data_IF_621779306381
#
_entry.id   IF_621779306381
#
_cell.length_a   1.000
_cell.length_b   1.000
_cell.length_c   1.000
_cell.angle_alpha   90.00
_cell.angle_beta   90.00
_cell.angle_gamma   90.00
#
_symmetry.space_group_name_H-M   'P 1'
#
loop_
_entity.id
_entity.type
_entity.pdbx_description
1 polymer ?
#
# COMPACT_ATOMS: atom_id res chain seq x y z
N UNK A 1 18.01 -13.78 7.60
CA UNK A 1 18.81 -13.01 7.38
C UNK A 1 19.67 -13.27 6.39
N UNK A 2 20.18 -14.64 5.98
CA UNK A 2 21.43 -14.50 4.90
C UNK A 2 20.63 -14.15 3.27
N UNK A 3 19.07 -13.79 3.36
CA UNK A 3 18.98 -13.67 2.08
C UNK A 3 18.51 -12.34 1.71
N UNK A 4 18.64 -11.66 3.20
CA UNK A 4 18.41 -9.99 2.58
C UNK A 4 19.31 -9.34 1.73
N UNK A 5 18.98 -8.38 1.14
CA UNK A 5 19.74 -7.40 -0.14
C UNK A 5 20.00 -8.66 -1.13
N UNK A 6 19.82 -9.31 -0.96
CA UNK A 6 19.98 -10.34 -1.78
C UNK A 6 18.95 -10.51 -3.48
N UNK A 7 18.95 -10.91 -4.48
CA UNK A 7 18.32 -11.20 -5.40
C UNK A 7 18.02 -12.55 -5.96
N UNK A 8 17.00 -13.22 -5.53
CA UNK A 8 17.44 -14.81 -6.11
C UNK A 8 15.89 -15.63 -6.56
N UNK A 9 16.06 -16.77 -7.31
CA UNK A 9 14.77 -17.34 -7.97
C UNK A 9 14.38 -18.39 -6.92
N UNK A 10 13.33 -18.67 -7.33
CA UNK A 10 12.27 -19.40 -6.13
C UNK A 10 12.86 -20.91 -5.49
N UNK A 11 13.97 -20.99 -6.09
CA UNK A 11 14.70 -22.05 -5.23
C UNK A 11 15.95 -22.29 -4.07
N UNK A 12 15.73 -20.32 -4.26
CA UNK A 12 16.81 -19.47 -3.62
C UNK A 12 18.46 -20.01 -3.62
N UNK A 13 17.80 -19.92 -5.12
CA UNK A 13 19.84 -19.53 -5.32
C UNK A 13 19.70 -18.15 -6.15
N UNK A 14 20.65 -17.91 -5.54
CA UNK A 14 21.18 -16.18 -5.75
C UNK A 14 21.00 -15.61 -7.51
N UNK A 15 21.02 -14.79 -7.76
CA UNK A 15 20.92 -14.80 -9.13
C UNK A 15 21.68 -13.00 -9.58
N UNK A 16 21.72 -12.37 -8.33
CA UNK A 16 22.46 -11.46 -8.21
C UNK A 16 23.97 -11.18 -8.58
N UNK A 17 24.73 -11.60 -9.01
CA UNK A 17 25.85 -12.47 -8.97
C UNK A 17 26.95 -11.76 -7.88
N UNK A 18 26.20 -11.91 -6.44
CA UNK A 18 27.20 -11.72 -5.03
C UNK A 18 27.81 -12.63 -4.32
N UNK A 19 27.70 -13.98 -5.52
CA UNK A 19 28.23 -14.92 -4.99
C UNK A 19 27.55 -16.31 -4.44
N UNK A 20 27.32 -17.20 -3.83
CA UNK A 20 26.75 -18.15 -2.76
C UNK A 20 25.80 -17.66 -2.02
N UNK A 21 24.53 -17.95 -1.02
CA UNK A 21 24.09 -17.90 -0.04
C UNK A 21 24.47 -18.78 1.06
N UNK A 22 24.70 -18.52 2.22
CA UNK A 22 24.83 -19.34 3.25
C UNK A 22 23.85 -19.62 4.73
N UNK A 23 22.98 -20.32 4.17
CA UNK A 23 21.61 -20.50 4.52
C UNK A 23 21.83 -21.39 5.22
N UNK A 24 21.17 -21.02 6.56
CA UNK A 24 21.33 -22.25 7.90
C UNK A 24 20.30 -23.49 8.16
N UNK A 25 19.13 -23.14 7.64
CA UNK A 25 17.86 -23.76 7.25
C UNK A 25 17.12 -24.03 6.24
N UNK A 26 16.09 -25.03 5.55
CA UNK A 26 15.54 -25.05 4.41
C UNK A 26 13.89 -25.24 5.15
N UNK A 27 13.14 -24.25 4.34
CA UNK A 27 11.90 -24.43 4.74
C UNK A 27 10.73 -24.82 3.86
N UNK A 28 9.79 -25.55 3.87
CA UNK A 28 8.50 -26.06 2.72
C UNK A 28 7.88 -24.98 2.28
N UNK A 29 8.26 -24.92 1.08
CA UNK A 29 7.27 -23.54 0.06
C UNK A 29 5.73 -23.53 0.35
N UNK A 30 5.57 -25.43 0.87
CA UNK A 30 4.04 -25.20 0.68
C UNK A 30 3.58 -25.63 2.99
N UNK A 31 2.92 -24.93 2.95
CA UNK A 31 2.49 -25.03 4.42
C UNK A 31 1.21 -24.66 4.70
N UNK A 32 0.83 -25.40 6.00
CA UNK A 32 -1.09 -24.63 5.93
C UNK A 32 -1.29 -23.49 6.63
N UNK A 33 -1.62 -22.66 6.41
CA UNK A 33 -1.88 -21.38 6.71
C UNK A 33 -2.49 -21.69 8.95
N UNK A 34 -1.70 -20.71 9.18
CA UNK A 34 -2.43 -20.89 10.72
C UNK A 34 -3.38 -20.48 11.08
N UNK A 35 -3.91 -21.23 11.67
CA UNK A 35 -5.68 -21.41 12.51
C UNK A 35 -5.76 -20.23 13.45
N UNK A 36 -6.73 -20.24 13.24
CA UNK A 36 -7.55 -18.74 13.90
C UNK A 36 -7.07 -18.97 15.57
N UNK A 37 -6.95 -19.66 16.29
CA UNK A 37 -6.45 -19.42 17.78
C UNK A 37 -5.07 -18.75 17.80
N UNK A 38 -4.12 -19.25 16.53
CA UNK A 38 -2.35 -18.71 16.75
C UNK A 38 -2.54 -17.43 16.08
N UNK A 39 -3.48 -16.73 15.71
CA UNK A 39 -4.11 -15.43 15.32
C UNK A 39 -4.09 -14.19 16.20
N UNK A 40 -3.98 -13.02 16.12
CA UNK A 40 -4.74 -11.94 16.89
C UNK A 40 -5.03 -10.78 15.78
N UNK A 41 -6.16 -9.83 16.11
CA UNK A 41 -6.67 -8.75 15.98
C UNK A 41 -5.56 -7.83 15.46
N UNK A 42 -5.61 -7.53 14.12
CA UNK A 42 -4.51 -6.53 13.18
C UNK A 42 -4.73 -5.10 14.04
N UNK A 43 -4.07 -4.73 15.14
CA UNK A 43 -4.14 -3.22 15.71
C UNK A 43 -3.12 -2.28 15.20
N UNK A 44 -1.73 -2.86 15.16
CA UNK A 44 -0.79 -2.28 14.31
C UNK A 44 -0.76 -1.32 13.01
N UNK A 45 -0.28 -0.39 12.82
CA UNK A 45 -0.12 0.02 11.91
C UNK A 45 1.03 -0.19 10.32
N UNK A 46 0.65 -0.77 9.84
CA UNK A 46 2.11 -0.63 8.47
C UNK A 46 1.48 0.65 7.68
N UNK A 47 2.49 1.97 7.94
CA UNK A 47 2.88 2.77 7.25
C UNK A 47 3.35 2.66 5.63
N UNK A 48 2.21 3.12 4.91
CA UNK A 48 3.03 3.29 3.11
C UNK A 48 3.37 4.68 3.05
N UNK A 49 3.30 5.61 3.78
CA UNK A 49 4.20 6.98 3.59
C UNK A 49 3.22 7.76 2.32
N UNK A 50 2.18 6.72 2.49
CA UNK A 50 1.58 7.48 1.25
C UNK A 50 -0.15 8.19 1.44
N UNK A 51 -0.19 9.48 1.75
CA UNK A 51 -1.39 10.40 2.41
C UNK A 51 -2.57 9.73 1.78
N UNK A 52 -2.70 9.23 0.52
CA UNK A 52 -4.27 8.70 0.37
C UNK A 52 -4.42 7.46 0.71
N UNK A 53 -3.89 6.37 1.18
CA UNK A 53 -3.64 5.35 1.75
C UNK A 53 -3.69 5.09 3.49
N UNK A 54 -2.48 5.41 3.92
CA UNK A 54 -2.52 5.27 5.45
C UNK A 54 -3.55 6.72 6.05
N UNK A 55 -4.47 7.10 5.32
CA UNK A 55 -5.82 8.33 5.63
C UNK A 55 -6.87 7.28 5.21
N UNK A 56 -7.22 7.12 3.94
CA UNK A 56 -8.50 6.20 3.76
C UNK A 56 -8.69 4.76 3.74
N UNK A 57 -7.42 4.38 3.67
CA UNK A 57 -7.48 2.82 2.83
C UNK A 57 -6.43 2.01 4.16
N UNK A 58 -6.19 2.14 5.32
CA UNK A 58 -5.13 2.12 6.14
C UNK A 58 -5.05 0.63 6.26
N UNK A 59 -3.59 -0.19 6.04
CA UNK A 59 -3.00 -1.18 6.09
C UNK A 59 -2.36 -1.41 7.54
N UNK A 60 -2.62 -2.64 8.03
CA UNK A 60 -2.20 -2.95 9.04
C UNK A 60 -1.14 -4.19 9.00
N UNK A 61 -0.12 -4.34 10.12
CA UNK A 61 0.62 -5.64 10.33
C UNK A 61 -0.31 -6.89 10.41
N UNK A 62 0.38 -7.38 9.41
CA UNK A 62 -0.76 -9.00 8.98
C UNK A 62 -2.02 -8.82 8.61
N UNK A 63 -2.35 -7.83 8.14
CA UNK A 63 -3.31 -7.65 6.67
C UNK A 63 -2.77 -7.83 5.72
N UNK A 64 -3.93 -8.64 4.64
CA UNK A 64 -3.87 -8.55 3.12
C UNK A 64 -4.72 -7.32 2.26
N UNK A 65 -3.72 -6.50 2.04
CA UNK A 65 -4.45 -5.49 1.18
C UNK A 65 -4.14 -5.14 -0.12
N UNK A 66 -5.49 -5.75 -0.97
CA UNK A 66 -5.36 -6.17 -3.05
C UNK A 66 -4.44 -4.50 -3.20
N UNK A 67 -3.54 -4.80 -4.23
CA UNK A 67 -2.88 -3.47 -5.08
C UNK A 67 -4.21 -3.92 -6.92
N UNK A 68 -4.93 -2.93 -7.10
CA UNK A 68 -5.80 -3.64 -8.01
C UNK A 68 -5.80 -2.65 -9.36
N UNK A 69 -5.87 -2.47 -10.54
CA UNK A 69 -5.60 -1.62 -11.66
C UNK A 69 -5.34 -1.89 -12.72
N UNK A 70 -5.52 -1.01 -13.89
CA UNK A 70 -5.29 -1.36 -14.74
C UNK A 70 -3.53 -1.29 -15.66
N UNK A 71 -3.16 -1.40 -16.38
CA UNK A 71 -1.57 -1.66 -16.79
C UNK A 71 -1.30 -0.34 -16.99
N UNK A 72 -0.01 -0.02 -16.13
CA UNK A 72 0.96 1.63 -16.42
C UNK A 72 -0.31 2.68 -15.21
N UNK A 73 -1.05 1.97 -14.44
CA UNK A 73 -1.62 2.98 -13.19
C UNK A 73 -1.06 3.22 -12.08
N UNK A 74 0.61 2.68 -11.69
CA UNK A 74 1.13 2.98 -10.70
C UNK A 74 1.47 2.14 -9.29
N UNK A 75 1.03 0.84 -9.77
CA UNK A 75 0.91 -0.34 -8.99
C UNK A 75 2.06 -0.48 -8.36
N UNK A 76 2.88 -1.18 -9.23
CA UNK A 76 4.70 -1.30 -8.72
C UNK A 76 5.24 0.18 -7.69
N UNK A 77 4.60 1.22 -8.26
CA UNK A 77 5.05 2.04 -7.71
C UNK A 77 4.32 2.38 -6.22
N UNK A 78 3.43 2.32 -5.97
CA UNK A 78 2.72 2.13 -4.79
C UNK A 78 3.09 1.10 -4.11
N UNK A 79 3.35 -0.44 -4.27
CA UNK A 79 3.77 -1.01 -3.78
C UNK A 79 5.99 -0.55 -3.35
N UNK A 80 6.52 -0.39 -4.21
CA UNK A 80 8.12 0.17 -3.71
C UNK A 80 8.09 1.13 -2.73
N UNK A 81 7.17 2.30 -2.82
CA UNK A 81 6.97 3.49 -2.13
C UNK A 81 7.17 2.79 -0.80
N UNK A 82 5.67 1.66 -0.38
CA UNK A 82 5.58 1.35 1.06
C UNK A 82 6.56 0.40 1.68
N UNK A 83 7.30 -0.14 0.49
CA UNK A 83 9.07 -0.62 0.68
C UNK A 83 9.85 0.38 1.37
N UNK A 84 10.65 1.35 0.76
CA UNK A 84 10.56 2.57 0.95
C UNK A 84 10.79 2.97 2.16
N UNK A 85 9.22 2.96 2.35
CA UNK A 85 8.92 3.77 3.81
C UNK A 85 9.26 2.58 5.39
N UNK A 86 9.47 1.63 5.08
CA UNK A 86 9.58 0.56 5.92
C UNK A 86 11.12 0.43 6.78
N UNK A 87 12.12 1.69 6.39
CA UNK A 87 13.06 2.05 6.58
C UNK A 87 13.12 2.75 7.90
N UNK A 88 14.12 2.37 9.44
CA UNK A 88 13.63 2.03 10.56
C UNK A 88 12.64 1.87 10.98
N UNK A 89 11.63 0.74 10.17
CA UNK A 89 10.29 0.70 10.95
C UNK A 89 10.33 -1.10 11.22
N UNK A 90 11.75 -1.64 10.95
CA UNK A 90 11.95 -3.34 11.77
C UNK A 90 10.99 -3.79 10.97
N UNK A 91 10.39 -3.69 9.92
CA UNK A 91 9.71 -4.32 8.49
C UNK A 91 10.56 -5.40 7.86
N UNK A 92 10.98 -6.77 7.77
CA UNK A 92 11.64 -6.80 6.48
C UNK A 92 10.79 -7.01 5.41
N UNK A 93 11.27 -6.91 4.27
CA UNK A 93 9.84 -6.68 2.91
C UNK A 93 10.66 -7.80 1.97
N UNK A 94 9.75 -8.22 1.12
CA UNK A 94 9.85 -9.41 0.20
C UNK A 94 9.40 -8.87 -0.92
N UNK A 95 9.67 -8.60 -2.03
CA UNK A 95 9.25 -8.30 -3.58
C UNK A 95 9.37 -9.44 -4.10
N UNK A 96 8.16 -9.95 -4.31
CA UNK A 96 7.93 -11.19 -5.30
C UNK A 96 7.82 -10.68 -6.82
N UNK A 97 8.57 -10.92 -7.60
CA UNK A 97 8.38 -10.20 -9.04
C UNK A 97 7.76 -11.93 -10.44
N UNK A 98 6.63 -11.67 -10.33
CA UNK A 98 6.18 -12.97 -11.39
C UNK A 98 5.63 -12.84 -12.48
N UNK A 99 6.45 -13.72 -13.36
CA UNK A 99 6.40 -13.40 -15.22
C UNK A 99 6.77 -11.81 -15.54
N UNK A 100 7.24 -11.05 -14.68
CA UNK A 100 7.81 -9.75 -15.35
C UNK A 100 9.12 -9.49 -16.05
N UNK A 101 8.80 -8.48 -16.69
CA UNK A 101 10.35 -8.63 -17.45
C UNK A 101 11.52 -8.29 -16.78
N UNK A 102 13.03 -9.35 -16.80
CA UNK A 102 13.94 -9.04 -16.19
C UNK A 102 14.50 -7.25 -16.09
N UNK A 103 14.53 -6.57 -17.61
CA UNK A 103 14.71 -5.39 -17.02
C UNK A 103 13.94 -4.79 -16.48
N UNK A 104 12.25 -4.91 -15.85
CA UNK A 104 11.62 -4.26 -14.90
C UNK A 104 12.13 -4.45 -13.56
N UNK A 105 12.39 -5.87 -13.50
CA UNK A 105 12.94 -6.34 -12.03
C UNK A 105 14.21 -5.45 -11.83
N UNK A 106 15.12 -5.73 -12.64
CA UNK A 106 16.24 -4.86 -12.48
C UNK A 106 15.96 -2.86 -12.33
N UNK A 107 15.19 -2.97 -12.74
CA UNK A 107 15.12 -1.21 -12.47
C UNK A 107 13.93 -0.79 -10.87
N UNK A 108 13.19 -1.67 -10.51
CA UNK A 108 13.03 -2.02 -9.23
C UNK A 108 14.14 -2.03 -8.05
N UNK A 109 14.79 -2.96 -8.52
CA UNK A 109 16.27 -3.38 -7.94
C UNK A 109 16.87 -2.17 -7.56
N UNK A 110 17.19 -1.63 -8.68
CA UNK A 110 18.13 -0.72 -8.97
C UNK A 110 17.47 0.83 -7.76
N UNK A 111 16.11 0.68 -8.09
CA UNK A 111 15.50 1.63 -7.36
C UNK A 111 15.38 1.67 -5.28
N UNK A 112 15.07 0.25 -5.34
CA UNK A 112 15.36 -0.31 -3.63
C UNK A 112 16.84 0.08 -3.62
N UNK A 113 17.98 -0.26 -4.10
CA UNK A 113 19.22 0.25 -4.17
C UNK A 113 19.20 1.78 -3.82
N UNK A 114 18.69 2.94 -4.57
CA UNK A 114 19.26 4.09 -4.83
C UNK A 114 18.52 4.82 -3.23
N UNK A 115 17.22 3.74 -2.88
CA UNK A 115 16.82 4.33 -1.49
C UNK A 115 17.37 3.88 -0.05
N UNK A 116 18.36 2.93 -0.25
CA UNK A 116 19.04 1.76 0.81
C UNK A 116 18.13 1.05 1.30
N UNK A 117 16.55 0.66 0.70
CA UNK A 117 15.72 -0.54 0.95
C UNK A 117 16.56 -1.64 0.64
N UNK A 118 16.91 -2.39 -0.09
CA UNK A 118 17.98 -3.49 -0.54
C UNK A 118 18.39 -4.07 1.11
N UNK A 119 19.07 -2.72 1.82
CA UNK A 119 19.34 -3.36 3.64
C UNK A 119 18.18 -4.25 4.15
N UNK A 120 17.09 -4.10 3.87
CA UNK A 120 16.16 -4.93 4.63
C UNK A 120 14.96 -5.40 3.33
N UNK A 121 15.32 -5.94 2.19
CA UNK A 121 14.35 -6.41 1.07
C UNK A 121 15.27 -7.58 0.78
N UNK A 122 14.27 -8.35 0.30
CA UNK A 122 14.82 -9.91 -0.19
C UNK A 122 13.94 -9.34 -1.91
N UNK A 123 14.16 -10.15 -2.79
CA UNK A 123 14.15 -9.90 -4.12
C UNK A 123 13.90 -11.21 -4.51
N UNK A 124 12.55 -11.79 -5.05
CA UNK A 124 12.44 -13.18 -5.17
C UNK A 124 11.94 -13.02 -6.62
N UNK A 125 13.12 -13.09 -7.57
CA UNK A 125 12.57 -13.52 -9.21
C UNK A 125 12.26 -14.71 -9.95
N UNK A 126 10.86 -14.57 -10.73
CA UNK A 126 10.96 -15.84 -11.93
C UNK A 126 9.93 -14.79 -13.06
N UNK A 127 11.29 -14.38 -13.95
CA UNK A 127 11.23 -13.59 -14.68
C UNK A 127 9.63 -14.34 -15.71
N UNK A 128 9.35 -13.71 -16.71
CA UNK A 128 8.73 -13.96 -18.07
C UNK A 128 9.30 -15.13 -18.87
N UNK A 129 10.66 -15.04 -19.01
CA UNK A 129 11.87 -16.22 -19.77
C UNK A 129 11.82 -17.53 -18.85
N UNK A 130 11.06 -17.23 -17.74
CA UNK A 130 11.43 -18.76 -16.73
C UNK A 130 10.28 -19.52 -16.76
N UNK A 131 10.36 -21.09 -16.59
CA UNK A 131 9.66 -21.48 -16.82
C UNK A 131 8.25 -21.59 -16.13
N UNK A 132 6.67 -21.73 -16.53
CA UNK A 132 5.41 -21.70 -15.92
C UNK A 132 5.76 -22.33 -14.25
N UNK A 133 6.14 -23.51 -14.21
CA UNK A 133 6.88 -24.17 -12.71
C UNK A 133 7.22 -23.04 -11.71
N UNK A 134 8.91 -22.48 -12.40
CA UNK A 134 8.64 -21.35 -11.57
C UNK A 134 8.52 -20.07 -11.14
N UNK A 135 7.53 -19.54 -12.15
CA UNK A 135 6.45 -18.85 -12.26
C UNK A 135 5.38 -18.83 -10.81
N UNK A 136 4.81 -20.17 -11.05
CA UNK A 136 3.69 -20.99 -10.09
C UNK A 136 4.57 -21.25 -8.68
N UNK A 137 5.60 -21.24 -8.18
CA UNK A 137 6.06 -21.48 -7.03
C UNK A 137 7.13 -20.31 -6.49
N UNK A 138 7.01 -19.13 -7.16
CA UNK A 138 7.37 -17.42 -6.80
C UNK A 138 6.80 -17.17 -5.41
N UNK A 139 5.38 -16.89 -5.66
CA UNK A 139 5.17 -16.40 -4.40
C UNK A 139 5.02 -17.52 -3.30
N UNK A 140 5.09 -18.32 -3.38
CA UNK A 140 4.81 -19.50 -2.46
C UNK A 140 6.63 -19.40 -1.64
N UNK A 141 7.39 -19.16 -2.55
CA UNK A 141 8.67 -19.37 -1.70
C UNK A 141 9.29 -18.18 -1.01
N UNK A 142 8.35 -16.57 -1.66
CA UNK A 142 8.52 -15.66 -0.80
C UNK A 142 7.42 -15.42 0.38
N UNK A 143 6.35 -16.33 0.24
CA UNK A 143 5.52 -16.52 1.24
C UNK A 143 6.64 -16.78 2.53
N UNK A 144 7.10 -18.20 2.18
CA UNK A 144 7.71 -19.42 3.28
C UNK A 144 9.29 -18.23 3.95
N UNK A 145 9.65 -17.45 2.49
CA UNK A 145 11.07 -15.94 3.56
C UNK A 145 10.04 -14.94 4.39
N UNK A 146 9.24 -14.74 3.77
CA UNK A 146 8.16 -13.89 5.41
C UNK A 146 8.05 -14.32 6.03
N UNK A 147 7.06 -15.89 6.45
CA UNK A 147 7.24 -16.56 7.39
C UNK A 147 8.00 -16.88 8.21
N UNK A 148 9.17 -16.97 7.62
CA UNK A 148 10.54 -16.82 8.71
C UNK A 148 10.31 -15.84 9.54
N UNK A 149 10.04 -14.84 9.25
CA UNK A 149 10.64 -13.49 10.10
C UNK A 149 9.14 -13.44 10.56
N UNK A 150 7.90 -13.43 10.48
CA UNK A 150 6.64 -13.66 11.32
C UNK A 150 6.95 -14.90 12.38
N UNK A 151 7.21 -16.17 12.53
CA UNK A 151 7.10 -16.98 12.82
C UNK A 151 8.47 -16.68 14.47
N UNK A 152 9.19 -15.76 14.37
CA UNK A 152 9.94 -15.34 15.13
C UNK A 152 10.06 -14.32 15.55
N UNK A 153 8.82 -13.51 15.74
CA UNK A 153 8.61 -12.92 16.01
C UNK A 153 8.71 -11.46 15.64
N UNK A 154 9.35 -11.22 14.59
CA UNK A 154 9.56 -10.15 13.78
C UNK A 154 8.33 -10.09 12.51
N UNK A 155 8.78 -8.62 12.06
CA UNK A 155 7.15 -8.40 11.13
C UNK A 155 7.90 -8.23 10.01
N UNK A 156 7.15 -8.51 8.48
CA UNK A 156 7.25 -8.31 7.35
C UNK A 156 6.10 -8.12 6.33
N UNK A 157 6.48 -8.16 5.26
CA UNK A 157 5.80 -7.28 4.19
C UNK A 157 6.30 -8.02 2.85
N UNK A 158 5.19 -9.01 2.51
CA UNK A 158 5.27 -9.83 0.84
C UNK A 158 4.34 -8.96 0.11
N UNK A 159 5.19 -8.52 -1.31
CA UNK A 159 4.56 -7.69 -2.26
C UNK A 159 4.18 -9.01 -3.53
N UNK A 160 3.23 -9.33 -3.94
CA UNK A 160 3.26 -10.18 -5.05
C UNK A 160 2.66 -9.88 -6.75
N UNK A 161 3.90 -9.37 -7.36
CA UNK A 161 4.11 -8.76 -8.78
C UNK A 161 3.62 -9.47 -10.02
N UNK A 162 3.16 -9.89 -10.13
CA UNK A 162 1.56 -10.31 -10.23
C UNK A 162 1.03 -11.14 -10.17
N UNK A 163 -0.57 -11.52 -9.04
CA UNK A 163 -1.32 -12.19 -8.92
C UNK A 163 -1.93 -12.83 -10.37
N UNK A 164 -2.30 -12.16 -10.76
CA UNK A 164 -2.99 -12.44 -12.47
C UNK A 164 -1.99 -13.01 -13.18
N UNK A 165 -0.34 -13.30 -13.08
CA UNK A 165 0.64 -13.73 -14.12
C UNK A 165 0.72 -15.22 -13.45
N UNK A 166 0.68 -14.80 -12.22
CA UNK A 166 0.57 -16.22 -11.39
C UNK A 166 -0.35 -17.30 -11.74
N UNK A 167 -1.78 -16.84 -11.79
CA UNK A 167 -2.68 -18.05 -12.19
C UNK A 167 -2.34 -18.08 -13.65
N UNK A 168 -1.84 -17.19 -14.59
CA UNK A 168 -2.14 -17.39 -15.84
C UNK A 168 -0.82 -18.56 -15.93
N UNK A 169 0.44 -19.01 -15.29
CA UNK A 169 1.09 -19.73 -14.97
C UNK A 169 0.92 -21.08 -14.87
N UNK A 170 0.12 -20.66 -13.41
CA UNK A 170 -1.14 -22.14 -13.36
C UNK A 170 -2.35 -22.60 -13.96
N UNK A 171 -2.64 -21.97 -15.08
CA UNK A 171 -3.66 -22.56 -16.19
C UNK A 171 -2.95 -23.00 -16.95
N UNK A 172 -1.81 -22.22 -17.57
CA UNK A 172 -0.89 -22.97 -18.11
C UNK A 172 -0.14 -24.47 -17.87
N UNK A 173 0.01 -24.71 -16.59
CA UNK A 173 0.47 -26.06 -15.90
C UNK A 173 -0.88 -26.85 -15.94
N UNK A 174 -1.77 -26.55 -15.59
CA UNK A 174 -3.04 -27.27 -15.19
C UNK A 174 -3.53 -27.66 -16.95
N UNK A 175 -3.93 -27.34 -17.88
CA UNK A 175 -3.87 -27.65 -19.25
C UNK A 175 -2.75 -28.60 -19.66
N UNK A 176 -1.74 -28.36 -19.51
CA UNK A 176 -0.31 -29.06 -19.61
C UNK A 176 -0.78 -30.65 -19.11
N UNK A 177 -1.11 -30.44 -18.40
CA UNK A 177 -1.41 -31.87 -16.97
C UNK A 177 -2.88 -32.31 -17.70
N UNK A 178 -3.57 -32.13 -18.69
CA UNK A 178 -4.58 -32.03 -19.31
C UNK A 178 -6.50 -32.08 -17.99
N UNK A 179 -5.68 -31.36 -16.95
CA UNK A 179 -7.27 -31.05 -16.29
C UNK A 179 -8.15 -30.37 -17.05
N UNK A 180 -9.34 -30.70 -16.51
CA UNK A 180 -10.44 -30.10 -17.08
C UNK A 180 -10.26 -28.68 -16.73
N UNK A 181 -10.15 -27.85 -17.58
CA UNK A 181 -10.55 -26.14 -17.33
C UNK A 181 -11.95 -25.88 -16.71
N UNK A 182 -12.35 -24.45 -16.29
CA UNK A 182 -13.11 -23.92 -15.82
C UNK A 182 -13.65 -22.36 -16.78
N UNK A 183 -14.05 -21.68 -16.19
CA UNK A 183 -14.03 -20.23 -16.45
C UNK A 183 -12.51 -19.74 -17.01
N UNK A 184 -13.08 -18.68 -18.08
CA UNK A 184 -11.61 -18.06 -18.67
C UNK A 184 -10.26 -19.20 -18.92
N UNK A 185 -10.59 -20.87 -18.97
CA UNK A 185 -9.87 -21.31 -19.39
C UNK A 185 -9.01 -21.82 -17.68
N UNK A 186 -9.01 -21.33 -16.58
CA UNK A 186 -8.36 -21.45 -15.58
C UNK A 186 -9.03 -23.02 -15.06
N UNK A 187 -8.26 -23.58 -14.33
CA UNK A 187 -8.38 -25.00 -13.43
C UNK A 187 -9.65 -24.44 -12.22
N UNK A 188 -10.17 -25.56 -11.89
CA UNK A 188 -11.28 -25.16 -10.62
C UNK A 188 -11.01 -24.52 -8.95
N UNK A 189 -9.82 -25.15 -8.94
CA UNK A 189 -8.65 -25.04 -7.82
C UNK A 189 -7.99 -23.71 -7.86
N UNK A 190 -8.37 -22.99 -8.80
CA UNK A 190 -7.36 -21.47 -8.97
C UNK A 190 -7.48 -20.25 -7.90
N UNK A 191 -9.25 -20.41 -7.41
CA UNK A 191 -9.14 -19.50 -5.55
C UNK A 191 -8.17 -20.31 -4.53
N UNK A 192 -8.72 -21.53 -4.55
CA UNK A 192 -7.37 -22.48 -3.51
C UNK A 192 -5.99 -21.89 -3.42
N UNK A 193 -5.56 -22.02 -5.06
CA UNK A 193 -4.30 -21.41 -4.92
C UNK A 193 -3.66 -20.08 -4.20
N UNK A 194 -4.99 -19.19 -4.65
CA UNK A 194 -4.57 -17.94 -4.25
C UNK A 194 -5.00 -17.78 -2.03
N UNK A 195 -5.81 -18.38 -2.19
CA UNK A 195 -6.56 -18.46 -0.67
C UNK A 195 -5.56 -18.91 0.16
N UNK A 196 -5.11 -20.35 -0.43
CA UNK A 196 -3.93 -20.67 0.27
C UNK A 196 -2.70 -20.18 0.34
N UNK A 197 -2.39 -18.92 -0.28
CA UNK A 197 -1.28 -17.94 0.12
C UNK A 197 -1.25 -17.28 0.82
N UNK A 198 -2.61 -16.05 0.40
CA UNK A 198 -2.57 -15.20 1.20
C UNK A 198 -2.98 -15.41 2.66
N UNK A 199 -3.92 -16.86 3.04
CA UNK A 199 -4.74 -16.56 4.15
C UNK A 199 -3.09 -17.60 5.53
N UNK A 200 -1.82 -17.52 4.64
CA UNK A 200 -0.48 -17.42 5.05
C UNK A 200 -0.16 -16.12 5.83
N UNK A 201 -0.85 -14.92 4.68
CA UNK A 201 -0.35 -14.02 5.59
C UNK A 201 -1.04 -13.35 6.65
N UNK A 202 -0.61 -13.42 8.30
CA UNK A 202 -1.27 -13.07 9.89
C UNK A 202 0.14 -12.34 10.52
N UNK A 203 -0.95 -11.80 11.42
CA UNK A 203 -0.44 -11.63 12.53
C UNK A 203 -0.81 -12.38 13.80
N UNK A 204 0.13 -12.61 14.11
CA UNK A 204 0.51 -14.49 15.45
C UNK A 204 0.07 -13.48 16.44
N UNK A 205 -0.70 -14.49 17.32
CA UNK A 205 -0.98 -13.99 19.06
C UNK A 205 0.53 -13.60 19.86
N UNK A 206 0.21 -13.60 20.92
CA UNK A 206 1.51 -13.18 22.04
C UNK A 206 2.14 -14.39 22.20
N UNK A 207 1.42 -15.45 22.42
CA UNK A 207 1.85 -17.09 22.72
C UNK A 207 2.54 -17.50 21.51
N UNK A 208 2.40 -16.73 20.29
CA UNK A 208 3.20 -17.26 18.64
C UNK A 208 4.36 -16.65 18.61
N UNK A 209 4.71 -15.57 19.71
CA UNK A 209 5.40 -14.40 19.99
C UNK A 209 5.42 -13.01 18.90
N UNK A 210 4.06 -13.19 18.83
CA UNK A 210 3.29 -11.42 18.10
C UNK A 210 3.88 -11.09 17.22
N UNK A 211 4.95 -11.94 16.03
CA UNK A 211 5.20 -11.39 14.66
C UNK A 211 4.24 -11.54 13.82
N UNK A 212 4.62 -10.87 12.68
CA UNK A 212 3.18 -10.06 11.51
C UNK A 212 3.90 -10.67 9.95
N UNK A 213 3.10 -11.17 9.08
CA UNK A 213 3.52 -10.71 7.74
C UNK A 213 2.46 -10.31 6.63
N UNK A 214 2.47 -9.21 6.64
CA UNK A 214 1.60 -8.63 5.65
C UNK A 214 1.96 -8.52 4.29
N UNK A 215 0.80 -8.57 3.50
CA UNK A 215 0.79 -8.98 2.41
C UNK A 215 0.06 -7.95 1.31
N UNK A 216 0.88 -7.69 0.28
CA UNK A 216 0.06 -6.62 -0.80
C UNK A 216 0.20 -6.97 -1.83
N UNK A 217 -0.38 -8.15 -2.32
CA UNK A 217 -0.67 -8.49 -3.65
C UNK A 217 -1.02 -7.71 -4.94
N UNK A 218 -0.89 -7.86 -5.72
CA UNK A 218 -0.84 -7.12 -6.93
C UNK A 218 -1.67 -7.89 -8.34
N UNK A 219 -2.75 -7.43 -8.48
CA UNK A 219 -4.03 -7.30 -9.55
C UNK A 219 -3.41 -6.78 -10.85
N UNK A 220 -3.52 -6.77 -11.97
CA UNK A 220 -4.04 -6.25 -13.16
C UNK A 220 -4.92 -6.79 -13.80
N UNK A 221 -6.33 -5.68 -13.83
CA UNK A 221 -7.32 -5.84 -14.66
C UNK A 221 -6.54 -5.42 -16.28
N UNK A 222 -8.23 -5.71 -16.98
CA UNK A 222 -8.06 -5.50 -18.60
C UNK A 222 -9.15 -4.77 -18.71
N UNK A 223 -8.70 -3.21 -19.17
CA UNK A 223 -9.55 -2.19 -19.42
C UNK A 223 -11.12 -1.92 -18.35
N UNK A 224 -10.18 -2.37 -16.97
CA UNK A 224 -11.06 -1.73 -15.83
C UNK A 224 -12.12 -2.81 -15.21
N UNK A 225 -12.02 -4.13 -15.95
CA UNK A 225 -13.06 -4.84 -15.40
C UNK A 225 -12.43 -5.86 -13.94
N UNK A 226 -13.58 -5.34 -13.60
CA UNK A 226 -13.15 -5.92 -12.04
C UNK A 226 -14.10 -7.46 -11.23
N UNK A 227 -14.79 -7.32 -12.95
CA UNK A 227 -15.91 -8.31 -12.75
C UNK A 227 -14.86 -10.09 -13.75
N UNK A 228 -14.14 -9.58 -14.08
CA UNK A 228 -13.40 -10.88 -14.45
C UNK A 228 -12.81 -11.57 -13.31
N UNK A 229 -12.32 -12.91 -13.63
CA UNK A 229 -12.50 -14.31 -13.06
C UNK A 229 -11.37 -14.17 -11.66
N UNK A 230 -10.24 -13.97 -12.03
CA UNK A 230 -9.60 -13.49 -10.96
C UNK A 230 -9.41 -12.63 -9.72
N UNK A 231 -9.45 -10.98 -10.41
CA UNK A 231 -9.71 -9.73 -9.84
C UNK A 231 -11.22 -9.96 -8.94
N UNK A 232 -12.01 -10.95 -8.92
CA UNK A 232 -13.10 -11.24 -8.42
C UNK A 232 -12.40 -12.02 -7.43
N UNK A 233 -11.85 -13.70 -7.51
CA UNK A 233 -11.47 -14.28 -6.32
C UNK A 233 -10.65 -13.17 -5.54
N UNK A 234 -9.76 -12.80 -6.08
CA UNK A 234 -8.88 -12.13 -4.89
C UNK A 234 -9.03 -10.87 -3.88
N UNK A 235 -10.04 -10.19 -4.49
CA UNK A 235 -10.93 -9.05 -3.61
C UNK A 235 -11.63 -9.85 -2.70
N UNK A 236 -12.28 -11.26 -2.58
CA UNK A 236 -13.08 -11.78 -1.57
C UNK A 236 -12.22 -12.61 -0.81
N UNK A 237 -10.80 -12.63 -0.88
CA UNK A 237 -9.68 -13.20 -0.03
C UNK A 237 -9.21 -12.36 0.78
N UNK A 238 -9.00 -11.55 -0.07
CA UNK A 238 -8.16 -10.31 0.77
C UNK A 238 -9.31 -9.40 1.68
N UNK A 239 -8.22 -8.76 2.79
CA UNK A 239 -9.15 -8.30 3.99
C UNK A 239 -9.55 -6.67 3.24
N UNK A 240 -9.32 -6.02 1.92
CA UNK A 240 -9.58 -5.06 1.59
C UNK A 240 -8.50 -4.68 -0.04
N UNK A 241 -8.94 -3.82 -0.45
CA UNK A 241 -8.69 -3.15 -1.84
C UNK A 241 -7.91 -1.83 -2.31
N UNK A 242 -7.16 -1.78 -2.57
CA UNK A 242 -6.88 -0.29 -3.24
C UNK A 242 -7.63 -0.36 -4.95
N UNK A 243 -7.84 0.24 -5.10
CA UNK A 243 -8.42 0.84 -6.53
C UNK A 243 -7.76 1.68 -7.32
N UNK A 244 -6.87 1.40 -8.30
CA UNK A 244 -5.82 2.48 -9.39
C UNK A 244 -6.65 2.39 -10.29
N UNK A 245 -7.06 3.81 -10.80
CA UNK A 245 -8.05 4.00 -11.63
C UNK A 245 -7.29 4.76 -12.95
N UNK A 246 -7.69 4.28 -14.09
CA UNK A 246 -6.75 5.07 -15.20
C UNK A 246 -7.08 6.76 -15.64
N UNK A 247 -8.50 7.16 -15.51
CA UNK A 247 -8.83 7.95 -15.73
C UNK A 247 -8.22 9.18 -14.69
N UNK A 248 -8.27 9.05 -13.09
CA UNK A 248 -7.31 9.76 -12.24
C UNK A 248 -5.87 9.65 -12.58
N UNK A 249 -5.08 8.83 -13.52
CA UNK A 249 -4.04 8.85 -13.33
C UNK A 249 -3.89 10.01 -14.37
N UNK A 250 -4.72 9.77 -15.66
CA UNK A 250 -4.61 10.79 -16.57
C UNK A 250 -4.67 12.64 -16.35
N UNK A 251 -6.01 12.33 -15.26
CA UNK A 251 -6.33 13.57 -14.72
C UNK A 251 -5.16 14.31 -14.04
N UNK A 252 -4.08 13.26 -13.47
CA UNK A 252 -2.75 14.47 -12.58
C UNK A 252 -3.29 13.65 -11.72
N UNK A 253 -4.50 13.03 -11.22
CA UNK A 253 -4.48 12.61 -9.87
C UNK A 253 -3.53 11.00 -9.40
N UNK A 254 -2.42 11.60 -8.74
CA UNK A 254 -1.19 10.62 -8.39
C UNK A 254 -1.40 10.71 -6.66
N UNK A 255 -0.94 9.53 -6.24
CA UNK A 255 -1.37 8.23 -6.53
C UNK A 255 -2.44 8.30 -7.40
N UNK A 256 -3.28 6.98 -7.73
CA UNK A 256 -4.44 7.13 -8.45
C UNK A 256 -5.92 6.35 -8.19
N UNK A 257 -6.01 6.71 -6.64
CA UNK A 257 -7.15 5.84 -5.73
C UNK A 257 -7.84 6.55 -5.82
N UNK A 258 -9.08 5.36 -6.33
CA UNK A 258 -10.41 5.49 -6.40
C UNK A 258 -11.16 5.38 -4.82
N UNK A 259 -11.24 6.33 -3.81
CA UNK A 259 -11.60 6.41 -3.24
C UNK A 259 -13.20 5.78 -2.61
N UNK A 260 -14.27 5.56 -3.45
CA UNK A 260 -15.25 4.98 -3.54
C UNK A 260 -15.24 3.56 -3.76
N UNK A 261 -14.15 2.59 -4.87
CA UNK A 261 -13.91 1.58 -5.35
C UNK A 261 -12.88 0.84 -3.81
N UNK A 262 -12.35 1.54 -3.30
CA UNK A 262 -10.97 1.12 -2.35
C UNK A 262 -11.82 0.81 -1.17
N UNK A 263 -11.26 -0.16 -0.27
CA UNK A 263 -12.02 -0.18 1.13
C UNK A 263 -10.74 -1.28 1.86
N UNK A 264 -10.51 -0.79 3.38
CA UNK A 264 -10.25 -1.70 3.84
C UNK A 264 -10.53 -1.86 5.39
N UNK A 265 -10.99 -3.15 5.21
CA UNK A 265 -12.15 -4.29 6.15
C UNK A 265 -11.09 -4.04 7.66
N UNK A 266 -9.98 -4.10 7.69
CA UNK A 266 -9.74 -3.40 8.93
C UNK A 266 -10.00 -2.27 9.87
N UNK A 267 -9.87 -1.31 8.64
CA UNK A 267 -10.39 0.17 8.93
C UNK A 267 -9.42 1.14 9.54
N UNK A 268 -10.33 1.56 10.72
CA UNK A 268 -8.99 2.67 11.42
C UNK A 268 -9.06 1.35 12.90
N UNK A 269 -8.99 0.64 13.16
CA UNK A 269 -7.79 0.09 14.09
C UNK A 269 -6.83 -0.49 13.35
N UNK A 270 -5.78 -0.69 12.43
CA UNK A 270 -4.95 -0.01 11.18
C UNK A 270 -4.02 1.33 11.35
N UNK A 271 -4.72 2.20 12.26
CA UNK A 271 -4.42 3.49 12.05
C UNK A 271 -3.88 3.69 13.63
N UNK A 272 -2.97 4.71 13.61
CA UNK A 272 -2.66 5.19 15.20
C UNK A 272 -3.75 6.59 15.17
N UNK A 273 -4.57 6.68 16.40
CA UNK A 273 -5.17 7.55 17.32
C UNK A 273 -5.24 8.91 16.20
N UNK A 274 -4.36 9.67 16.08
CA UNK A 274 -4.23 11.07 15.54
C UNK A 274 -4.69 10.87 13.82
N UNK A 275 -4.26 9.91 13.30
CA UNK A 275 -4.70 9.93 11.86
C UNK A 275 -5.91 9.64 11.85
N UNK A 276 -6.38 8.58 12.71
CA UNK A 276 -7.90 8.56 13.13
C UNK A 276 -8.97 9.43 12.99
N UNK A 277 -8.00 10.54 14.42
CA UNK A 277 -9.20 11.85 14.45
C UNK A 277 -9.36 12.85 13.04
N UNK A 278 -7.95 12.77 12.36
CA UNK A 278 -8.40 13.51 10.90
C UNK A 278 -8.72 12.97 9.99
N UNK A 279 -8.97 11.71 10.06
CA UNK A 279 -9.11 10.95 8.44
C UNK A 279 -10.52 10.70 8.72
N UNK A 280 -11.04 10.72 9.51
CA UNK A 280 -12.71 10.23 9.45
C UNK A 280 -13.95 11.45 8.86
N UNK A 281 -12.70 12.09 9.03
CA UNK A 281 -13.33 14.15 8.04
C UNK A 281 -13.36 13.78 6.86
N UNK A 282 -12.14 13.51 6.21
CA UNK A 282 -11.46 13.60 4.97
C UNK A 282 -12.07 12.12 3.98
N UNK A 283 -12.58 11.25 4.78
CA UNK A 283 -13.19 10.32 3.74
C UNK A 283 -14.56 10.29 3.84
N UNK A 284 -15.28 11.20 4.25
CA UNK A 284 -16.83 11.95 4.56
C UNK A 284 -16.41 12.64 3.07
N UNK A 285 -15.82 14.22 3.65
CA UNK A 285 -15.87 15.20 2.36
C UNK A 285 -15.34 14.57 1.16
N UNK A 286 -14.39 14.04 0.84
CA UNK A 286 -13.86 12.96 -0.55
C UNK A 286 -15.55 12.57 -1.19
N UNK A 287 -16.01 11.72 -0.36
CA UNK A 287 -16.93 10.97 -0.79
C UNK A 287 -18.58 11.78 -1.03
N UNK A 288 -18.49 12.67 -0.47
CA UNK A 288 -19.30 13.67 -0.83
C UNK A 288 -18.84 14.81 -2.20
N UNK A 289 -17.93 14.84 -2.19
CA UNK A 289 -16.95 15.68 -3.32
C UNK A 289 -17.53 15.36 -4.20
N UNK A 290 -17.08 13.83 -4.85
CA UNK A 290 -17.27 12.92 -5.63
C UNK A 290 -18.49 12.86 -6.77
N UNK A 291 -20.04 12.52 -5.51
CA UNK A 291 -20.89 12.67 -5.70
C UNK A 291 -21.39 14.15 -6.05
N UNK A 292 -21.19 15.08 -5.23
CA UNK A 292 -21.35 16.29 -6.42
C UNK A 292 -20.93 16.71 -7.56
N UNK A 293 -19.33 16.33 -7.18
CA UNK A 293 -18.37 16.74 -8.70
C UNK A 293 -19.42 16.22 -9.95
N UNK A 294 -20.05 14.68 -9.88
CA UNK A 294 -20.53 14.33 -11.10
C UNK A 294 -21.77 14.96 -11.15
N UNK A 295 -22.84 15.69 -10.40
CA UNK A 295 -23.74 16.15 -10.20
C UNK A 295 -23.52 17.16 -11.21
N UNK A 296 -22.38 18.10 -10.51
CA UNK A 296 -22.01 19.63 -10.93
C UNK A 296 -21.88 19.98 -12.64
N UNK A 297 -21.88 18.79 -13.14
CA UNK A 297 -21.58 18.82 -14.54
C UNK A 297 -22.93 19.06 -15.61
N UNK A 298 -23.81 18.58 -14.65
CA UNK A 298 -24.92 18.94 -15.31
C UNK A 298 -26.05 19.81 -14.76
N UNK A 299 -25.51 20.72 -13.83
CA UNK A 299 -26.02 21.49 -13.21
C UNK A 299 -25.86 23.35 -13.53
N UNK A 300 -26.62 24.26 -14.07
CA UNK A 300 -26.11 25.60 -14.34
C UNK A 300 -25.96 26.46 -12.87
N UNK A 301 -26.59 25.87 -11.82
CA UNK A 301 -27.17 26.97 -10.54
C UNK A 301 -26.44 26.14 -9.20
N UNK A 302 -25.19 26.19 -9.00
CA UNK A 302 -24.94 25.39 -7.64
C UNK A 302 -25.03 26.57 -6.47
N UNK A 303 -25.70 26.27 -5.40
CA UNK A 303 -26.08 27.60 -4.31
C UNK A 303 -24.41 27.24 -3.35
N UNK A 304 -24.19 28.25 -2.77
CA UNK A 304 -23.41 28.61 -1.56
C UNK A 304 -22.53 27.68 -1.03
N UNK A 305 -23.43 26.81 -0.92
CA UNK A 305 -22.82 25.50 0.09
C UNK A 305 -22.46 24.14 -0.32
N UNK A 306 -22.46 23.80 -1.59
CA UNK A 306 -22.46 22.90 -2.94
C UNK A 306 -21.00 23.21 -3.20
N UNK A 307 -21.14 25.01 -3.90
CA UNK A 307 -20.03 25.46 -4.68
C UNK A 307 -18.37 25.69 -3.32
N UNK A 308 -18.88 25.85 -2.21
CA UNK A 308 -18.43 25.37 -0.88
C UNK A 308 -17.32 24.36 -0.36
N UNK A 309 -18.47 23.29 -0.93
CA UNK A 309 -18.18 21.92 -0.81
C UNK A 309 -16.90 21.14 -2.01
N UNK A 310 -17.64 21.55 -2.85
CA UNK A 310 -16.53 21.48 -4.00
C UNK A 310 -15.07 21.90 -4.16
N UNK A 311 -15.31 23.40 -3.81
CA UNK A 311 -14.41 24.28 -3.61
C UNK A 311 -13.22 23.02 -2.70
N UNK A 312 -13.81 22.94 -1.24
CA UNK A 312 -12.74 21.85 -0.34
C UNK A 312 -12.35 21.23 -0.87
N UNK A 313 -13.45 20.41 -1.51
CA UNK A 313 -13.17 18.67 -2.13
C UNK A 313 -11.86 18.67 -3.13
N UNK A 314 -11.91 19.50 -3.86
CA UNK A 314 -10.65 19.91 -5.05
C UNK A 314 -9.42 20.36 -4.57
N UNK A 315 -9.35 21.12 -3.51
CA UNK A 315 -8.20 21.10 -2.55
C UNK A 315 -7.99 20.14 -1.69
N UNK A 316 -8.74 18.89 -1.23
CA UNK A 316 -8.66 18.04 -0.48
C UNK A 316 -7.63 16.40 -1.39
N UNK A 317 -8.61 16.57 -2.44
CA UNK A 317 -7.88 15.86 -3.61
C UNK A 317 -6.53 16.38 -3.98
N UNK A 318 -6.19 17.85 -4.36
CA UNK A 318 -4.98 18.13 -4.38
C UNK A 318 -3.30 17.49 -3.45
N UNK A 319 -4.36 17.59 -1.96
CA UNK A 319 -3.47 17.67 -0.77
C UNK A 319 -2.79 16.05 -0.77
N UNK A 320 -4.00 15.49 -1.41
CA UNK A 320 -3.81 13.72 -1.28
C UNK A 320 -2.78 13.56 -2.40
N UNK A 321 -2.59 14.64 -3.74
CA UNK A 321 -1.11 14.22 -4.34
C UNK A 321 0.06 13.64 -3.50
N UNK A 322 0.85 13.18 -4.47
CA UNK A 322 2.05 12.41 -3.41
C UNK A 322 2.81 12.21 -4.98
N UNK A 323 3.93 12.80 -5.20
CA UNK A 323 5.36 12.07 -6.07
C UNK A 323 5.66 10.71 -5.40
N UNK A 324 6.12 9.88 -6.81
CA UNK A 324 6.46 8.59 -6.77
C UNK A 324 8.03 8.88 -5.61
N UNK A 325 7.96 7.81 -4.66
CA UNK A 325 9.48 7.67 -4.33
C UNK A 325 9.39 8.75 -3.42
N UNK A 326 8.47 9.36 -2.95
CA UNK A 326 8.54 10.42 -1.70
C UNK A 326 7.76 10.20 -0.41
N UNK A 327 7.93 8.77 -0.08
CA UNK A 327 6.78 8.56 1.28
C UNK A 327 7.25 9.93 2.29
N UNK A 328 5.98 10.67 2.72
CA UNK A 328 5.82 11.17 3.84
C UNK A 328 5.62 10.48 5.53
N UNK A 329 6.57 11.08 6.08
CA UNK A 329 6.45 10.55 7.74
C UNK A 329 4.99 10.66 8.23
N UNK A 330 4.45 9.79 9.09
CA UNK A 330 2.87 10.15 9.45
C UNK A 330 2.81 11.48 10.40
N UNK A 331 3.41 11.85 10.68
CA UNK A 331 3.30 12.98 11.71
C UNK A 331 2.69 14.23 10.09
N UNK A 332 3.66 14.10 9.81
CA UNK A 332 3.61 15.17 8.64
C UNK A 332 2.24 15.20 7.76
N UNK A 333 1.97 13.48 7.27
CA UNK A 333 0.88 13.40 6.74
C UNK A 333 -0.53 13.79 7.65
N UNK A 334 -0.60 13.78 8.88
CA UNK A 334 -1.50 14.57 9.77
C UNK A 334 -1.82 15.79 10.12
N UNK A 335 -0.76 16.45 9.74
CA UNK A 335 -0.42 18.11 9.61
C UNK A 335 -1.03 18.75 8.81
N UNK A 336 -0.67 17.89 7.71
CA UNK A 336 -1.51 18.30 6.39
C UNK A 336 -3.03 18.28 5.96
N UNK A 337 -3.08 16.94 6.79
CA UNK A 337 -4.42 16.26 6.43
C UNK A 337 -5.31 17.44 7.23
N UNK A 338 -5.03 17.19 8.93
CA UNK A 338 -6.19 18.49 9.97
C UNK A 338 -5.93 19.90 9.00
N UNK A 339 -4.83 20.50 8.08
CA UNK A 339 -4.76 21.55 7.94
C UNK A 339 -6.04 21.65 6.26
N UNK A 340 -6.01 20.66 5.80
CA UNK A 340 -7.40 20.61 4.79
C UNK A 340 -8.49 20.18 4.96
N UNK A 341 -8.77 19.69 6.37
CA UNK A 341 -9.86 18.86 6.61
C UNK A 341 -10.58 20.42 7.71
N UNK A 342 -9.69 20.58 8.12
CA UNK A 342 -10.14 21.88 9.22
C UNK A 342 -10.50 23.47 8.18
N UNK A 343 -10.14 23.21 6.66
CA UNK A 343 -10.23 25.03 6.18
C UNK A 343 -9.31 25.84 6.06
N UNK A 344 -8.05 25.51 6.92
CA UNK A 344 -6.63 26.45 6.47
C UNK A 344 -6.44 26.50 5.26
N UNK A 345 -6.86 25.67 4.64
CA UNK A 345 -6.13 25.92 2.94
C UNK A 345 -7.61 26.16 2.02
N UNK A 346 -8.64 26.73 2.47
CA UNK A 346 -9.86 27.16 1.76
C UNK A 346 -9.58 28.23 1.09
N UNK A 347 -8.80 29.37 1.59
CA UNK A 347 -8.53 30.73 1.29
C UNK A 347 -7.68 30.72 -0.11
N UNK A 348 -6.98 29.40 -0.51
CA UNK A 348 -5.83 29.07 -1.65
C UNK A 348 -6.14 28.82 -2.93
N UNK A 349 -5.61 29.09 -3.93
CA UNK A 349 -6.03 28.49 -5.25
C UNK A 349 -5.10 27.37 -5.34
N UNK A 350 -6.19 25.92 -5.76
CA UNK A 350 -5.55 24.63 -5.73
C UNK A 350 -3.62 24.42 -6.20
N UNK A 351 -3.27 25.12 -7.36
CA UNK A 351 -2.04 25.36 -7.69
C UNK A 351 -1.11 25.50 -6.86
N UNK A 352 -1.34 26.04 -5.69
CA UNK A 352 -0.22 27.15 -4.78
C UNK A 352 0.15 25.68 -3.55
N UNK A 353 -1.15 24.60 -3.36
CA UNK A 353 -1.04 23.48 -2.57
C UNK A 353 -0.37 22.67 -2.35
N UNK A 354 0.86 22.29 -3.35
CA UNK A 354 2.04 22.05 -3.33
C UNK A 354 3.25 22.52 -2.36
N UNK A 355 3.27 23.76 -2.72
CA UNK A 355 4.37 25.11 -2.31
C UNK A 355 3.55 25.19 -1.00
N UNK A 356 2.17 25.45 -0.40
CA UNK A 356 1.77 25.18 0.93
C UNK A 356 2.43 24.13 1.33
N UNK A 357 2.20 22.72 1.03
CA UNK A 357 2.48 21.97 2.09
C UNK A 357 4.08 22.11 2.02
N UNK A 358 4.88 22.03 1.23
CA UNK A 358 6.58 22.25 1.37
C UNK A 358 6.77 23.01 2.45
N UNK A 359 6.51 24.62 2.79
CA UNK A 359 6.52 25.32 3.11
C UNK A 359 5.90 25.59 4.83
N UNK A 360 4.53 24.80 4.75
CA UNK A 360 4.33 24.20 6.12
C UNK A 360 5.07 23.37 6.73
N UNK A 361 5.68 22.28 6.24
CA UNK A 361 6.47 21.25 6.85
C UNK A 361 7.86 21.90 7.27
N UNK A 362 8.59 22.85 6.44
CA UNK A 362 9.81 23.40 7.00
C UNK A 362 8.97 24.53 7.96
N UNK A 363 8.55 24.64 7.77
CA UNK A 363 7.61 26.24 9.14
C UNK A 363 8.03 25.40 10.17
N UNK A 364 6.71 24.57 10.40
CA UNK A 364 7.05 23.35 11.57
C UNK A 364 8.04 22.97 12.04
N UNK A 365 8.93 22.40 11.11
CA UNK A 365 10.59 21.53 11.86
C UNK A 365 11.18 22.94 12.12
N UNK A 366 11.30 24.17 11.54
CA UNK A 366 12.04 25.59 12.24
C UNK A 366 11.74 26.31 13.50
N UNK A 367 10.19 26.66 13.51
CA UNK A 367 9.78 27.00 14.67
C UNK A 367 8.97 26.11 15.86
N UNK A 368 8.41 25.21 15.38
CA UNK A 368 7.25 24.34 16.03
C UNK A 368 7.64 22.86 16.13
N UNK A 369 8.78 22.10 16.32
CA UNK A 369 9.23 21.13 16.59
C UNK A 369 8.39 19.75 17.28
N UNK A 370 8.51 20.46 18.09
CA UNK A 370 7.28 19.84 19.14
C UNK A 370 6.39 19.26 18.69
N UNK A 371 5.67 20.11 17.45
CA UNK A 371 4.15 19.25 17.18
C UNK A 371 4.69 18.08 16.45
N UNK A 372 5.29 17.99 15.96
CA UNK A 372 6.04 16.61 14.99
C UNK A 372 6.31 15.49 16.17
N UNK A 373 7.24 16.06 17.06
CA UNK A 373 7.66 15.10 18.04
C UNK A 373 6.76 14.66 19.03
N UNK A 374 5.22 15.13 19.47
CA UNK A 374 4.65 15.15 19.94
C UNK A 374 3.79 14.05 19.40
N UNK A 375 3.31 14.20 17.76
CA UNK A 375 2.88 13.53 17.50
C UNK A 375 3.33 11.98 16.75
N UNK A 376 4.38 11.79 17.09
CA UNK A 376 5.49 10.58 17.03
C UNK A 376 5.35 9.99 18.25
N UNK A 377 5.51 10.75 19.53
CA UNK A 377 5.35 10.11 20.96
C UNK A 377 4.11 9.60 21.06
N UNK A 378 3.17 10.43 21.52
CA UNK A 378 1.79 10.71 21.81
C UNK A 378 0.96 9.32 21.24
N UNK A 379 0.88 9.66 19.51
CA UNK A 379 0.17 9.03 18.32
C UNK A 379 -0.72 9.37 18.45
N UNK A 380 -1.61 10.09 19.55
CA UNK A 380 -3.25 10.77 19.55
C UNK A 380 -2.84 12.58 19.83
N UNK A 381 -3.97 13.49 19.09
CA UNK A 381 -4.37 14.57 18.88
C UNK A 381 -4.96 15.38 20.12
N UNK A 382 -4.27 14.72 21.30
CA UNK A 382 -4.84 16.34 22.34
C UNK A 382 -5.34 17.44 21.96
N UNK A 383 -6.22 17.77 23.21
CA UNK A 383 -6.78 19.19 23.02
C UNK A 383 -5.64 20.40 22.89
N UNK A 384 -4.82 20.36 23.91
CA UNK A 384 -3.24 21.06 23.87
C UNK A 384 -2.39 20.88 22.89
N UNK A 385 -2.45 19.85 22.30
CA UNK A 385 -1.63 19.84 20.65
C UNK A 385 -2.26 20.45 19.62
N UNK A 386 -3.90 20.03 19.82
CA UNK A 386 -4.59 20.63 18.72
C UNK A 386 -4.79 22.03 18.69
N UNK A 387 -4.54 23.12 19.77
CA UNK A 387 -4.30 24.21 19.85
C UNK A 387 -3.13 25.01 19.50
N UNK A 388 -2.37 24.11 19.88
CA UNK A 388 -0.80 24.52 19.13
C UNK A 388 -1.00 24.31 17.63
N UNK A 389 -1.39 23.03 17.06
CA UNK A 389 -1.23 22.78 15.56
C UNK A 389 -2.53 24.32 14.90
N UNK A 390 -3.35 24.91 15.42
CA UNK A 390 -4.18 25.90 15.36
C UNK A 390 -3.64 26.54 15.19
N UNK A 391 -2.88 27.20 16.30
CA UNK A 391 -2.37 28.45 16.45
C UNK A 391 -0.34 28.47 15.17
N UNK A 392 -0.60 26.92 15.07
CA UNK A 392 1.07 27.64 14.36
C UNK A 392 0.70 27.58 12.61
N UNK A 393 -0.85 26.78 12.64
CA UNK A 393 -1.50 27.25 11.36
C UNK A 393 -2.09 28.31 10.96
N UNK A 394 -2.26 29.59 12.02
CA UNK A 394 -2.99 30.68 11.82
C UNK A 394 -1.95 31.54 11.74
N UNK A 395 -0.12 31.43 12.34
CA UNK A 395 1.05 32.39 12.20
C UNK A 395 1.29 31.76 10.56
N UNK A 396 1.11 30.25 10.59
CA UNK A 396 1.77 30.28 8.97
C UNK A 396 0.75 31.20 7.98
N UNK A 397 -0.49 31.18 8.11
CA UNK A 397 -1.22 31.86 7.43
C UNK A 397 -1.04 33.34 7.05
N UNK A 398 -0.28 33.91 7.99
CA UNK A 398 0.22 35.01 8.01
C UNK A 398 1.77 35.15 7.50
N UNK A 399 2.17 34.10 6.99
CA UNK A 399 3.67 34.51 6.64
C UNK A 399 3.56 34.04 5.13
N UNK A 400 2.63 32.94 4.95
CA UNK A 400 2.56 32.51 3.44
C UNK A 400 1.60 33.15 2.34
N UNK A 401 2.90 33.15 0.91
CA UNK A 401 2.64 34.12 0.42
C UNK A 401 2.31 32.95 -1.20
N UNK A 402 0.99 32.92 -1.73
CA UNK A 402 0.62 31.67 -2.81
C UNK A 402 1.81 32.04 -4.04
#
# INVERSE_FOLDING_TARGET
DALVGRVIDPLGNPIDGKGPIEAKEFRRVELKAPGIVKRQPVKEPLQTGIKAIDSMIPIGRGQRELIIGDRQTGKTALAIDTIINQKGQDVICIYVAIGQKRSTVAQVVEKLKQFGAMDYTIVVAATASEPATLQYIAPYAGCTMGEYYRDSGRHALAIYDDLSKHAVAYRQLSLLLRRPPGREAYPGDVFYLHSRLLERAAKMSDEEGGGSLTALPIIETQAGDVSAYIPTNVISITDGQIYLETDLFYAGIRPAVNVGLSVSRVGGNAQIKAMKQVAGRLRLELAQYRELAAFAQFGSDLDRATQMQLARGARLTEILKQAQYSPLPVEKQILIIFAGTNGFVDDYDVGVLKKYEEELYRFIEDKHPEIFQELREKKEISDELREKMVAALEEFKGIFQP
#
